data_IF_649271679219
#
_entry.id   IF_649271679219
#
_cell.length_a   1.000
_cell.length_b   1.000
_cell.length_c   1.000
_cell.angle_alpha   90.00
_cell.angle_beta   90.00
_cell.angle_gamma   90.00
#
_symmetry.space_group_name_H-M   'P 1'
#
loop_
_entity.id
_entity.type
_entity.pdbx_description
1 polymer ?
#
# COMPACT_ATOMS: atom_id res chain seq x y z
N UNK A 1 -12.54 -13.50 -13.42
CA UNK A 1 -11.28 -13.01 -13.75
C UNK A 1 -10.57 -13.53 -12.38
N UNK A 2 -9.04 -13.66 -12.43
CA UNK A 2 -7.30 -14.39 -11.62
C UNK A 2 -6.53 -13.88 -11.86
N UNK A 3 -5.49 -13.47 -11.30
CA UNK A 3 -4.07 -13.65 -11.74
C UNK A 3 -3.78 -15.15 -11.77
N UNK A 4 -3.34 -15.29 -12.82
CA UNK A 4 -2.41 -17.12 -13.18
C UNK A 4 -1.23 -16.65 -12.60
N UNK A 5 -0.11 -15.64 -12.92
CA UNK A 5 1.14 -15.94 -12.70
C UNK A 5 1.78 -14.44 -12.52
N UNK A 6 2.51 -14.27 -12.06
CA UNK A 6 3.60 -13.17 -12.45
C UNK A 6 4.77 -12.72 -12.77
N UNK A 7 5.77 -12.44 -13.58
CA UNK A 7 7.33 -12.77 -13.76
C UNK A 7 7.96 -11.01 -13.13
N UNK A 8 9.06 -11.52 -12.03
CA UNK A 8 9.39 -10.24 -11.50
C UNK A 8 10.51 -10.06 -11.83
N UNK A 9 11.68 -8.83 -13.18
CA UNK A 9 12.49 -8.56 -13.38
C UNK A 9 13.44 -7.71 -12.87
N UNK A 10 14.35 -7.51 -12.88
CA UNK A 10 15.74 -6.72 -11.85
C UNK A 10 15.13 -5.77 -10.87
N UNK A 11 14.17 -6.26 -9.78
CA UNK A 11 13.64 -5.55 -8.56
C UNK A 11 14.61 -6.00 -7.22
N UNK A 12 15.39 -5.33 -6.49
CA UNK A 12 16.19 -5.87 -5.68
C UNK A 12 17.28 -6.92 -5.86
N UNK A 13 16.98 -8.05 -4.98
CA UNK A 13 17.30 -9.44 -5.50
C UNK A 13 16.93 -10.00 -6.45
N UNK A 14 15.63 -9.95 -7.33
CA UNK A 14 15.30 -10.74 -7.65
C UNK A 14 15.71 -10.31 -9.47
N UNK A 15 16.18 -11.20 -9.24
CA UNK A 15 17.02 -11.32 -11.08
C UNK A 15 16.07 -11.39 -12.56
N UNK A 16 15.63 -12.87 -11.51
CA UNK A 16 14.46 -13.08 -12.33
C UNK A 16 13.49 -14.04 -11.60
N UNK A 17 12.08 -13.93 -11.51
CA UNK A 17 11.50 -14.19 -10.92
C UNK A 17 10.04 -14.80 -11.08
N UNK A 18 9.77 -16.06 -11.47
CA UNK A 18 8.21 -16.29 -11.23
C UNK A 18 7.28 -16.94 -10.21
N UNK A 19 6.51 -16.36 -10.27
CA UNK A 19 5.36 -16.85 -9.14
C UNK A 19 4.11 -17.40 -9.68
N UNK A 20 3.63 -18.66 -9.42
CA UNK A 20 2.37 -19.17 -9.78
C UNK A 20 1.57 -18.58 -8.67
N UNK A 21 0.31 -18.17 -9.08
CA UNK A 21 -0.98 -18.37 -8.15
C UNK A 21 -1.57 -19.44 -7.85
N UNK A 22 -2.26 -19.24 -6.68
CA UNK A 22 -3.09 -20.50 -5.65
C UNK A 22 -4.33 -19.92 -6.05
N UNK A 23 -5.66 -20.76 -6.07
CA UNK A 23 -6.93 -20.16 -6.46
C UNK A 23 -7.71 -19.77 -5.32
N UNK A 24 -6.88 -19.88 -4.19
CA UNK A 24 -7.12 -19.39 -2.74
C UNK A 24 -6.35 -18.30 -1.93
N UNK A 25 -5.49 -18.83 -1.69
CA UNK A 25 -4.01 -18.28 -1.00
C UNK A 25 -2.91 -19.05 -1.73
N UNK A 26 -1.59 -18.22 -1.89
CA UNK A 26 -0.25 -18.73 -2.29
C UNK A 26 0.30 -18.07 -1.06
N UNK A 27 1.44 -19.43 -0.33
CA UNK A 27 2.32 -18.52 1.09
C UNK A 27 3.95 -18.75 0.02
N UNK A 28 4.41 -17.89 0.58
CA UNK A 28 5.41 -17.32 0.16
C UNK A 28 6.50 -18.07 1.58
N UNK A 29 7.29 -19.01 1.06
CA UNK A 29 8.25 -19.88 2.38
C UNK A 29 9.54 -19.88 2.08
N UNK A 30 10.75 -19.22 2.72
CA UNK A 30 11.82 -19.36 2.20
C UNK A 30 12.46 -18.71 3.31
N UNK A 31 14.13 -18.95 3.80
CA UNK A 31 14.85 -18.53 4.63
C UNK A 31 15.02 -16.51 4.53
N UNK A 32 15.47 -16.06 5.81
CA UNK A 32 15.71 -14.83 5.73
C UNK A 32 16.19 -14.60 5.02
N UNK A 33 15.78 -13.35 3.90
CA UNK A 33 16.21 -12.57 2.97
C UNK A 33 16.37 -13.39 1.71
N UNK A 34 15.54 -14.48 1.73
CA UNK A 34 15.08 -15.11 -0.02
C UNK A 34 14.38 -14.24 -1.03
N UNK A 35 14.28 -13.02 -0.28
CA UNK A 35 13.59 -12.01 -1.23
C UNK A 35 11.82 -12.57 -1.48
N UNK A 36 11.05 -13.09 -0.59
CA UNK A 36 9.89 -13.19 0.07
C UNK A 36 9.56 -11.49 0.34
N UNK A 37 9.75 -10.98 0.93
CA UNK A 37 9.83 -9.20 1.06
C UNK A 37 9.88 -8.46 -0.50
N UNK A 38 10.64 -8.76 -1.14
CA UNK A 38 11.15 -7.94 -2.23
C UNK A 38 10.15 -8.63 -3.55
N UNK A 39 9.49 -9.41 -3.30
CA UNK A 39 8.19 -10.03 -3.96
C UNK A 39 6.99 -9.58 -3.83
N UNK A 40 7.00 -9.43 -2.55
CA UNK A 40 5.55 -8.58 -2.11
C UNK A 40 5.73 -7.07 -2.35
N UNK A 41 6.74 -6.38 -2.32
CA UNK A 41 7.07 -5.03 -2.70
C UNK A 41 7.11 -4.69 -3.86
N UNK A 42 7.61 -5.81 -4.64
CA UNK A 42 7.38 -5.50 -5.90
C UNK A 42 6.15 -5.33 -6.81
N UNK A 43 5.31 -6.42 -6.34
CA UNK A 43 3.85 -6.26 -6.82
C UNK A 43 3.65 -5.04 -5.93
N UNK A 44 3.28 -5.01 -4.73
CA UNK A 44 2.31 -3.45 -4.16
C UNK A 44 3.21 -2.47 -4.95
N UNK A 45 4.62 -2.03 -5.55
CA UNK A 45 5.00 -0.65 -5.77
C UNK A 45 4.79 -0.55 -7.39
N UNK A 46 4.44 -1.80 -8.10
CA UNK A 46 4.12 -1.69 -9.61
C UNK A 46 2.21 -1.35 -9.61
N UNK A 47 1.42 -2.09 -8.52
CA UNK A 47 0.33 -1.89 -8.80
C UNK A 47 -0.25 -0.36 -7.63
N UNK A 48 0.36 -0.31 -6.92
CA UNK A 48 -0.23 0.76 -5.96
C UNK A 48 0.44 1.86 -5.69
N UNK A 49 2.20 2.04 -5.12
CA UNK A 49 2.54 3.24 -4.97
C UNK A 49 3.76 3.17 -5.93
N UNK A 50 3.96 3.14 -6.97
CA UNK A 50 5.21 3.39 -8.27
C UNK A 50 5.84 4.84 -7.73
N UNK A 51 5.16 6.03 -6.69
CA UNK A 51 5.45 6.85 -6.80
C UNK A 51 6.98 7.05 -5.13
N UNK A 52 7.19 5.56 -4.57
CA UNK A 52 8.25 5.27 -4.10
C UNK A 52 9.48 4.40 -4.56
N UNK A 53 9.24 4.10 -6.03
CA UNK A 53 10.60 4.02 -6.56
C UNK A 53 11.67 4.59 -6.18
N UNK A 54 12.99 4.17 -5.92
CA UNK A 54 14.35 4.45 -5.49
C UNK A 54 15.01 3.67 -6.52
N UNK A 55 16.64 4.04 -6.36
CA UNK A 55 17.34 3.63 -7.05
C UNK A 55 17.78 1.94 -6.00
N UNK A 56 17.68 2.22 -5.16
CA UNK A 56 18.06 0.88 -4.20
C UNK A 56 16.78 -0.71 -4.54
N UNK A 57 15.34 -0.09 -5.24
CA UNK A 57 14.82 -1.12 -5.84
C UNK A 57 15.17 -1.64 -7.46
N UNK A 58 16.04 -1.42 -8.04
CA UNK A 58 16.67 -1.51 -8.98
C UNK A 58 17.80 -2.93 -8.32
N UNK A 59 18.21 -4.13 -9.18
CA UNK A 59 18.93 -5.01 -8.85
C UNK A 59 20.30 -4.36 -8.91
N UNK A 60 21.04 -4.71 -7.73
CA UNK A 60 22.86 -4.36 -7.21
C UNK A 60 23.42 -4.04 -8.59
N UNK A 61 23.59 -5.62 -9.02
CA UNK A 61 24.15 -5.54 -10.16
C UNK A 61 24.09 -4.92 -11.36
N UNK A 62 23.04 -4.66 -11.44
CA UNK A 62 22.55 -3.58 -12.98
C UNK A 62 22.92 -1.65 -12.76
N UNK A 63 23.55 -1.20 -11.32
CA UNK A 63 24.21 -0.26 -11.18
C UNK A 63 25.17 -0.32 -12.06
N UNK A 64 26.14 -1.32 -11.83
CA UNK A 64 27.46 -1.52 -13.02
C UNK A 64 26.94 -0.82 -14.61
N UNK A 65 26.00 -1.06 -15.05
CA UNK A 65 24.96 -1.12 -16.14
C UNK A 65 24.82 0.13 -16.48
N UNK A 66 24.18 0.94 -15.46
CA UNK A 66 23.72 2.33 -15.74
C UNK A 66 24.94 3.01 -15.79
N UNK A 67 25.80 2.76 -14.96
CA UNK A 67 27.05 3.79 -14.98
C UNK A 67 27.84 3.76 -15.71
N UNK A 68 28.19 2.58 -16.80
CA UNK A 68 28.61 2.35 -18.07
C UNK A 68 27.66 3.07 -18.85
N UNK A 69 26.47 3.15 -19.08
CA UNK A 69 25.52 3.82 -20.22
C UNK A 69 26.31 5.37 -19.81
N UNK A 70 26.25 5.57 -18.40
CA UNK A 70 26.82 6.99 -18.33
C UNK A 70 27.87 7.61 -19.00
N UNK A 71 29.18 6.71 -18.57
CA UNK A 71 30.44 6.75 -19.36
C UNK A 71 30.37 6.61 -20.58
N UNK A 72 29.46 6.27 -21.58
CA UNK A 72 29.61 5.74 -23.01
C UNK A 72 29.14 7.52 -23.44
N UNK A 73 28.20 7.92 -22.81
CA UNK A 73 27.40 9.42 -22.97
C UNK A 73 28.26 9.79 -22.65
N UNK A 74 29.60 10.56 -21.76
CA UNK A 74 30.49 11.01 -21.86
C UNK A 74 31.58 10.66 -23.17
N UNK A 75 31.89 9.83 -23.60
CA UNK A 75 32.74 9.60 -24.03
C UNK A 75 32.76 9.65 -25.53
N UNK A 76 31.59 9.27 -25.74
CA UNK A 76 31.41 9.34 -27.29
C UNK A 76 30.73 11.09 -28.23
N UNK A 77 31.89 11.59 -28.95
CA UNK A 77 31.04 12.73 -29.20
C UNK A 77 31.29 12.64 -30.67
N UNK A 78 30.36 12.66 -31.87
CA UNK A 78 28.94 13.06 -31.55
C UNK A 78 28.61 11.75 -30.48
N UNK A 79 27.64 12.00 -30.54
CA UNK A 79 26.59 10.81 -29.18
C UNK A 79 25.59 9.96 -30.24
N UNK A 80 26.48 8.62 -30.43
CA UNK A 80 25.05 7.96 -31.33
C UNK A 80 23.79 7.92 -30.63
N UNK A 81 22.59 7.74 -31.52
CA UNK A 81 21.28 8.41 -31.33
C UNK A 81 20.62 6.79 -30.78
N UNK A 82 21.39 6.11 -31.57
CA UNK A 82 21.48 4.24 -30.23
C UNK A 82 21.69 4.15 -28.79
N UNK A 83 22.72 5.11 -28.50
CA UNK A 83 22.13 4.85 -26.74
C UNK A 83 21.30 5.78 -26.69
N UNK A 84 21.03 6.67 -27.25
CA UNK A 84 19.94 7.31 -26.26
C UNK A 84 18.43 6.76 -26.34
N UNK A 85 18.11 5.35 -26.89
CA UNK A 85 17.44 4.91 -26.96
C UNK A 85 16.52 3.85 -25.90
N UNK A 86 15.28 4.10 -25.75
CA UNK A 86 15.07 3.70 -24.28
C UNK A 86 14.98 1.90 -23.94
N UNK A 87 15.14 1.13 -25.40
CA UNK A 87 15.96 -0.03 -25.45
C UNK A 87 17.18 -0.57 -24.94
N UNK A 88 17.77 0.63 -24.12
CA UNK A 88 19.40 0.33 -23.49
C UNK A 88 18.64 0.32 -22.34
N UNK A 89 17.39 0.25 -21.68
CA UNK A 89 17.12 0.28 -20.49
C UNK A 89 16.42 -1.11 -20.18
N UNK A 90 15.69 -2.01 -21.40
CA UNK A 90 15.04 -2.92 -21.26
C UNK A 90 15.26 -3.83 -19.90
N UNK A 91 16.86 -4.17 -20.03
CA UNK A 91 17.38 -5.14 -19.61
C UNK A 91 18.05 -4.88 -18.31
N UNK A 92 17.25 -3.66 -17.53
CA UNK A 92 18.43 -2.67 -16.59
C UNK A 92 17.17 -2.48 -15.69
N UNK A 93 15.80 -1.79 -16.14
CA UNK A 93 15.06 -1.83 -14.88
C UNK A 93 14.35 -2.72 -14.23
N UNK A 94 13.46 -2.30 -13.66
CA UNK A 94 12.96 -2.83 -12.55
C UNK A 94 11.42 -3.34 -13.22
N UNK A 95 11.17 -4.63 -14.10
CA UNK A 95 9.80 -4.76 -14.56
C UNK A 95 8.73 -6.11 -13.62
N UNK A 96 7.66 -5.84 -13.71
CA UNK A 96 6.43 -7.15 -13.58
C UNK A 96 5.56 -7.31 -14.71
N UNK A 97 5.81 -8.69 -15.05
CA UNK A 97 4.52 -8.91 -15.61
C UNK A 97 3.63 -9.61 -15.45
N UNK A 98 2.52 -9.43 -15.79
CA UNK A 98 1.17 -10.11 -14.76
C UNK A 98 0.57 -10.45 -15.97
N UNK A 99 -0.06 -12.14 -15.61
CA UNK A 99 -1.06 -12.94 -16.57
C UNK A 99 -2.20 -12.47 -15.89
N UNK A 100 -3.74 -12.55 -16.58
CA UNK A 100 -4.80 -12.73 -16.08
C UNK A 100 -5.45 -13.35 -16.46
N UNK A 101 -6.47 -14.90 -15.85
CA UNK A 101 -7.05 -15.64 -16.06
C UNK A 101 -8.15 -14.80 -17.09
N UNK A 102 -8.99 -14.91 -17.12
CA UNK A 102 -10.49 -14.49 -18.07
C UNK A 102 -11.70 -15.16 -18.06
N UNK A 103 -12.31 -15.04 -17.35
CA UNK A 103 -13.56 -16.22 -17.02
C UNK A 103 -14.45 -15.68 -18.29
N UNK A 104 -15.10 -16.56 -19.07
CA UNK A 104 -16.22 -16.36 -19.80
C UNK A 104 -17.53 -15.55 -19.33
N UNK A 105 -17.89 -14.79 -20.10
CA UNK A 105 -18.52 -13.25 -19.73
C UNK A 105 -17.90 -11.85 -19.20
N UNK A 106 -16.88 -12.41 -18.74
CA UNK A 106 -16.00 -11.34 -18.56
C UNK A 106 -14.70 -10.52 -19.18
N UNK A 107 -15.20 -10.95 -20.79
CA UNK A 107 -14.03 -10.33 -21.60
C UNK A 107 -13.87 -8.67 -21.82
N UNK A 108 -15.00 -8.19 -21.60
CA UNK A 108 -15.73 -6.62 -21.41
C UNK A 108 -14.83 -5.91 -20.65
N UNK A 109 -14.24 -6.68 -19.57
CA UNK A 109 -13.75 -5.89 -18.55
C UNK A 109 -11.73 -5.57 -19.20
N UNK A 110 -11.75 -6.45 -19.91
CA UNK A 110 -10.24 -6.26 -20.24
C UNK A 110 -9.54 -6.30 -22.02
N UNK A 111 -11.23 -5.66 -22.20
CA UNK A 111 -11.04 -5.27 -23.91
C UNK A 111 -9.73 -4.14 -24.21
N UNK A 112 -9.47 -3.52 -23.35
CA UNK A 112 -8.12 -2.64 -23.75
C UNK A 112 -6.76 -3.21 -23.53
N UNK A 113 -7.00 -4.61 -23.03
CA UNK A 113 -5.57 -5.22 -22.64
C UNK A 113 -5.77 -6.94 -24.27
N UNK A 114 -6.41 -6.49 -24.88
CA UNK A 114 -6.02 -7.35 -26.05
C UNK A 114 -5.55 -7.14 -26.98
N UNK A 115 -4.36 -7.74 -27.32
CA UNK A 115 -3.31 -7.06 -28.61
C UNK A 115 -3.84 -7.35 -29.34
N UNK A 116 -4.66 -8.83 -30.04
CA UNK A 116 -5.74 -9.03 -31.52
C UNK A 116 -6.63 -9.45 -31.04
N UNK A 117 -8.22 -9.22 -31.42
CA UNK A 117 -9.24 -9.68 -31.48
C UNK A 117 -8.91 -11.25 -32.66
N UNK A 118 -8.13 -11.08 -33.33
CA UNK A 118 -7.99 -12.52 -34.42
C UNK A 118 -7.27 -12.97 -33.88
N UNK A 119 -6.29 -13.13 -33.05
CA UNK A 119 -5.30 -14.02 -32.47
C UNK A 119 -5.42 -14.49 -30.81
N UNK A 120 -6.10 -13.78 -29.82
CA UNK A 120 -6.44 -13.95 -28.63
C UNK A 120 -7.73 -15.23 -28.84
N UNK A 121 -7.30 -16.21 -27.65
CA UNK A 121 -7.93 -16.94 -27.67
C UNK A 121 -9.02 -17.21 -26.70
N UNK A 122 -9.20 -15.94 -25.97
CA UNK A 122 -10.14 -15.42 -25.14
C UNK A 122 -9.84 -15.78 -23.72
N UNK A 123 -8.92 -16.31 -23.04
CA UNK A 123 -8.76 -16.91 -21.69
C UNK A 123 -7.86 -16.13 -21.04
N UNK A 124 -6.44 -15.53 -21.60
CA UNK A 124 -5.42 -15.06 -20.51
C UNK A 124 -5.36 -14.21 -21.49
N UNK A 125 -4.87 -12.87 -20.49
CA UNK A 125 -4.12 -11.02 -20.91
C UNK A 125 -3.03 -10.99 -20.21
N UNK A 126 -2.30 -10.40 -20.66
CA UNK A 126 -0.73 -9.85 -19.73
C UNK A 126 -0.68 -8.81 -20.21
N UNK A 127 0.23 -7.93 -19.12
CA UNK A 127 0.49 -6.78 -19.03
C UNK A 127 1.94 -6.51 -18.01
N UNK A 128 2.77 -6.02 -19.02
CA UNK A 128 4.05 -5.67 -18.71
C UNK A 128 3.89 -4.26 -18.23
N UNK A 129 4.35 -4.13 -16.37
CA UNK A 129 4.84 -3.04 -15.75
C UNK A 129 6.25 -2.33 -15.47
N UNK A 130 7.17 -1.72 -16.29
CA UNK A 130 8.16 -1.65 -16.18
C UNK A 130 8.24 0.16 -16.17
N UNK A 131 9.34 -0.03 -15.17
CA UNK A 131 9.90 1.27 -14.38
C UNK A 131 10.91 2.29 -15.49
N UNK A 132 10.15 2.86 -16.78
CA UNK A 132 11.49 3.45 -17.74
C UNK A 132 11.71 4.62 -17.54
N UNK A 133 13.10 5.31 -18.17
CA UNK A 133 13.01 6.56 -18.47
C UNK A 133 11.90 7.14 -18.94
N UNK A 134 10.95 8.44 -18.67
CA UNK A 134 10.41 9.42 -19.62
C UNK A 134 10.73 9.90 -20.91
N UNK A 135 11.97 10.47 -20.89
CA UNK A 135 13.03 11.19 -21.85
C UNK A 135 14.77 10.57 -21.72
N UNK A 136 14.77 9.87 -22.48
CA UNK A 136 16.28 9.31 -22.46
C UNK A 136 17.23 11.16 -22.57
N UNK A 137 16.92 11.64 -23.82
CA UNK A 137 17.55 12.49 -24.32
C UNK A 137 17.82 13.92 -23.16
N UNK A 138 16.49 14.48 -22.33
CA UNK A 138 16.72 14.76 -21.20
C UNK A 138 17.76 14.74 -20.40
N UNK A 139 17.51 13.24 -20.20
CA UNK A 139 18.12 12.78 -18.99
C UNK A 139 19.77 12.70 -18.96
N UNK A 140 20.43 12.37 -20.52
CA UNK A 140 21.40 12.45 -20.91
C UNK A 140 21.72 14.25 -20.72
N UNK A 141 21.22 15.10 -21.42
CA UNK A 141 21.55 16.83 -21.50
C UNK A 141 21.43 17.05 -19.94
N UNK A 142 20.81 16.50 -19.15
CA UNK A 142 20.93 17.44 -17.61
C UNK A 142 22.27 16.78 -16.95
N UNK A 143 21.96 15.18 -17.24
CA UNK A 143 23.17 14.68 -17.01
C UNK A 143 24.83 15.21 -16.97
N UNK A 144 24.48 15.36 -18.04
CA UNK A 144 25.82 15.54 -19.21
C UNK A 144 26.26 17.32 -18.71
N UNK A 145 25.81 17.83 -18.78
CA UNK A 145 25.59 19.97 -18.30
C UNK A 145 26.03 19.49 -16.27
N UNK A 146 25.44 18.62 -15.42
CA UNK A 146 25.77 18.50 -14.58
C UNK A 146 27.36 17.78 -13.79
N UNK A 147 27.65 17.12 -14.83
CA UNK A 147 28.93 16.25 -14.73
C UNK A 147 29.80 17.33 -15.36
N UNK A 148 29.70 18.10 -15.98
CA UNK A 148 30.69 19.34 -16.66
C UNK A 148 30.69 20.57 -15.80
N UNK A 149 29.87 21.03 -15.16
CA UNK A 149 29.93 22.08 -13.95
C UNK A 149 30.54 21.38 -12.76
N UNK A 150 30.30 20.12 -12.67
CA UNK A 150 30.98 19.19 -11.52
C UNK A 150 32.45 19.38 -11.44
N UNK A 151 32.96 18.76 -12.76
CA UNK A 151 34.72 18.90 -13.23
C UNK A 151 34.93 20.05 -13.69
N UNK A 152 34.43 21.12 -13.80
CA UNK A 152 34.64 22.92 -13.94
C UNK A 152 35.05 23.13 -12.51
N UNK A 153 34.43 22.96 -11.49
CA UNK A 153 34.28 23.18 -10.62
C UNK A 153 36.04 22.58 -9.37
N UNK A 154 36.26 20.93 -10.17
CA UNK A 154 37.38 20.33 -9.72
C UNK A 154 38.74 21.47 -10.27
N UNK A 155 39.00 22.30 -11.41
CA UNK A 155 39.77 22.53 -11.45
C UNK A 155 40.32 24.43 -11.16
N UNK A 156 39.12 24.75 -10.16
CA UNK A 156 39.35 25.59 -9.53
C UNK A 156 40.25 25.46 -7.87
N UNK A 157 41.26 26.67 -7.67
CA UNK A 157 42.37 26.55 -6.76
C UNK A 157 41.05 26.65 -5.56
N UNK A 158 40.06 27.35 -5.28
CA UNK A 158 39.16 26.74 -3.76
C UNK A 158 38.72 25.21 -3.91
N UNK A 159 38.32 24.12 -5.02
CA UNK A 159 38.49 23.26 -5.00
C UNK A 159 39.92 22.00 -3.98
N UNK A 160 41.11 22.70 -4.98
CA UNK A 160 42.31 21.86 -4.07
C UNK A 160 42.72 22.38 -2.84
N UNK A 161 41.98 23.29 -2.45
CA UNK A 161 42.20 23.62 -1.21
C UNK A 161 41.30 23.31 0.10
N UNK A 162 40.01 22.26 -0.70
CA UNK A 162 39.54 21.86 0.06
C UNK A 162 39.91 20.16 0.54
N UNK A 163 39.56 19.79 1.69
CA UNK A 163 39.52 18.30 2.14
C UNK A 163 38.91 16.80 0.92
N UNK A 164 39.09 16.73 0.06
CA UNK A 164 38.54 15.91 -0.91
C UNK A 164 37.52 16.26 -0.74
N UNK A 165 36.70 16.64 -0.83
CA UNK A 165 35.01 16.71 -1.30
C UNK A 165 34.63 15.62 -2.03
N UNK A 166 33.23 14.78 -1.96
CA UNK A 166 33.17 14.39 -2.83
C UNK A 166 32.36 14.24 -4.21
N UNK A 167 32.73 14.81 -5.12
CA UNK A 167 32.15 15.61 -6.02
C UNK A 167 31.08 15.10 -6.78
N UNK A 168 30.18 15.71 -6.84
CA UNK A 168 28.64 15.30 -7.65
C UNK A 168 28.25 15.45 -8.31
N UNK A 169 28.04 14.92 -9.74
CA UNK A 169 27.97 13.70 -9.27
C UNK A 169 28.94 12.92 -9.91
N UNK A 170 29.20 11.60 -8.79
CA UNK A 170 29.84 10.79 -9.16
C UNK A 170 30.47 10.02 -10.34
N UNK A 171 28.92 9.36 -10.82
CA UNK A 171 28.55 8.33 -11.68
C UNK A 171 26.96 8.70 -12.09
N UNK A 172 26.24 8.14 -12.91
CA UNK A 172 25.14 8.25 -13.64
C UNK A 172 23.90 7.75 -12.01
N UNK A 173 24.14 6.69 -11.52
CA UNK A 173 23.89 6.44 -10.52
C UNK A 173 23.66 7.11 -9.35
N UNK A 174 24.73 7.69 -9.15
CA UNK A 174 24.69 8.99 -7.86
C UNK A 174 23.82 10.01 -8.49
N UNK A 175 23.98 10.40 -9.29
CA UNK A 175 23.13 11.46 -10.09
C UNK A 175 21.55 11.53 -9.84
N UNK A 176 21.15 9.68 -10.73
CA UNK A 176 19.30 9.51 -10.01
C UNK A 176 19.53 8.71 -8.54
N UNK A 177 20.39 8.99 -7.55
CA UNK A 177 19.99 8.47 -6.23
C UNK A 177 19.26 9.88 -5.62
N UNK A 178 20.21 10.88 -6.47
CA UNK A 178 20.01 12.61 -5.50
C UNK A 178 18.51 12.93 -5.56
N UNK A 179 17.49 12.74 -4.25
CA UNK A 179 17.01 13.82 -3.94
C UNK A 179 15.84 12.98 -4.86
N UNK A 180 14.69 13.65 -5.73
CA UNK A 180 13.75 13.35 -6.04
C UNK A 180 14.56 12.88 -7.78
N UNK A 181 15.24 13.26 -8.37
CA UNK A 181 15.80 13.00 -9.51
C UNK A 181 15.34 11.47 -10.34
N UNK A 182 15.46 10.41 -9.69
CA UNK A 182 14.95 8.59 -10.37
C UNK A 182 13.35 9.88 -10.78
N UNK A 183 12.26 9.56 -9.90
CA UNK A 183 11.41 9.98 -10.31
C UNK A 183 11.13 11.34 -10.92
N UNK A 184 11.74 12.25 -11.46
CA UNK A 184 11.64 12.94 -12.14
C UNK A 184 12.07 12.71 -13.29
N UNK A 185 12.89 11.38 -14.01
CA UNK A 185 13.56 10.58 -15.20
C UNK A 185 12.97 9.83 -15.39
N UNK A 186 12.30 9.16 -14.46
CA UNK A 186 11.68 8.06 -14.64
C UNK A 186 9.98 8.15 -14.31
N UNK A 187 9.39 6.49 -14.76
CA UNK A 187 7.92 6.36 -14.43
C UNK A 187 7.18 4.89 -15.19
N UNK A 188 6.37 4.87 -14.63
CA UNK A 188 6.17 3.29 -14.70
C UNK A 188 5.51 3.31 -16.44
N UNK A 189 5.68 2.42 -16.85
CA UNK A 189 5.55 2.50 -18.38
C UNK A 189 4.19 0.82 -18.45
N UNK A 190 3.15 0.83 -19.08
CA UNK A 190 2.42 -0.48 -19.37
C UNK A 190 2.57 -0.50 -20.69
N UNK A 191 2.50 -1.99 -21.06
CA UNK A 191 3.27 -2.69 -22.68
C UNK A 191 1.93 -3.87 -22.01
N UNK A 192 0.90 -4.01 -23.49
CA UNK A 192 0.68 -5.38 -23.78
C UNK A 192 1.20 -6.47 -24.03
N UNK A 193 1.18 -7.28 -23.05
CA UNK A 193 1.88 -8.53 -23.83
C UNK A 193 1.21 -9.57 -24.69
N UNK A 194 1.91 -9.78 -25.71
CA UNK A 194 1.42 -10.62 -26.93
C UNK A 194 1.44 -12.16 -26.78
N UNK A 195 0.23 -12.88 -26.61
CA UNK A 195 0.13 -14.41 -26.48
C UNK A 195 0.45 -15.24 -27.50
N UNK A 196 0.16 -14.36 -28.87
CA UNK A 196 0.35 -15.48 -29.63
C UNK A 196 1.66 -16.60 -29.80
N UNK A 197 2.56 -16.23 -28.86
CA UNK A 197 3.85 -16.86 -28.28
C UNK A 197 3.86 -17.59 -26.90
N UNK A 198 3.62 -18.90 -27.05
CA UNK A 198 3.86 -19.51 -25.73
C UNK A 198 4.93 -18.93 -25.23
N UNK A 199 5.19 -18.49 -23.90
CA UNK A 199 6.48 -18.05 -23.24
C UNK A 199 7.33 -19.60 -22.87
N UNK A 200 7.82 -19.97 -24.09
CA UNK A 200 8.76 -21.63 -24.12
C UNK A 200 9.57 -21.35 -22.73
N UNK A 201 10.34 -19.97 -23.37
CA UNK A 201 11.29 -19.87 -22.38
C UNK A 201 10.93 -18.46 -21.94
N UNK A 202 11.53 -18.88 -20.42
CA UNK A 202 11.21 -17.58 -19.63
C UNK A 202 11.90 -16.26 -19.56
N UNK A 203 12.81 -15.91 -21.37
CA UNK A 203 13.12 -14.93 -21.16
C UNK A 203 12.72 -14.29 -22.79
N UNK A 204 11.39 -15.13 -23.38
CA UNK A 204 11.11 -14.05 -24.15
C UNK A 204 9.55 -13.35 -24.53
N UNK A 205 9.61 -12.83 -23.80
CA UNK A 205 8.04 -12.35 -23.31
C UNK A 205 8.03 -11.30 -24.47
N UNK A 206 7.15 -11.45 -25.57
CA UNK A 206 7.30 -10.36 -26.64
C UNK A 206 6.12 -8.84 -26.04
N UNK A 207 6.57 -8.08 -26.27
CA UNK A 207 5.99 -6.98 -25.83
C UNK A 207 5.34 -6.33 -26.89
N UNK A 208 4.12 -5.88 -26.96
CA UNK A 208 3.44 -5.55 -28.36
C UNK A 208 4.12 -3.58 -28.53
N UNK A 209 4.80 -4.04 -29.83
CA UNK A 209 5.21 -3.05 -30.06
C UNK A 209 4.66 -1.67 -30.54
N UNK A 210 4.64 -0.55 -29.66
CA UNK A 210 4.15 0.67 -30.05
C UNK A 210 2.83 0.95 -29.19
N UNK A 211 2.32 0.06 -28.18
CA UNK A 211 1.37 -0.07 -27.19
C UNK A 211 1.46 0.52 -25.66
N UNK A 212 2.37 1.57 -25.84
CA UNK A 212 2.41 2.23 -24.88
C UNK A 212 0.73 3.15 -24.12
N UNK A 213 0.08 2.27 -22.93
CA UNK A 213 -1.02 2.74 -22.59
C UNK A 213 -0.75 3.62 -21.51
N UNK A 214 -1.64 4.99 -21.95
CA UNK A 214 -0.79 6.71 -21.01
C UNK A 214 -1.16 6.55 -19.38
N UNK A 215 -2.05 5.27 -19.47
CA UNK A 215 -2.84 4.85 -18.12
C UNK A 215 -2.68 3.65 -17.61
N UNK A 216 -2.39 3.36 -16.13
CA UNK A 216 -2.59 2.15 -14.86
C UNK A 216 -3.39 1.61 -15.69
N UNK A 217 -3.70 0.29 -16.87
CA UNK A 217 -4.64 -0.32 -16.97
C UNK A 217 -4.92 -1.68 -15.69
N UNK A 218 -4.40 -1.47 -15.05
CA UNK A 218 -4.65 -2.19 -13.73
C UNK A 218 -5.36 -1.78 -12.73
N UNK A 219 -5.65 -0.43 -12.81
CA UNK A 219 -6.07 0.02 -11.50
C UNK A 219 -7.58 0.03 -11.09
N UNK A 220 -8.31 -0.45 -12.15
CA UNK A 220 -9.78 -0.75 -12.27
C UNK A 220 -9.94 -2.45 -12.36
N UNK A 221 -9.19 -3.15 -12.35
CA UNK A 221 -8.92 -4.71 -12.09
C UNK A 221 -8.36 -4.91 -10.75
N UNK A 222 -7.41 -4.27 -10.05
CA UNK A 222 -6.56 -5.08 -9.43
C UNK A 222 -6.59 -4.40 -8.05
N UNK A 223 -7.27 -4.61 -7.07
CA UNK A 223 -7.03 -3.79 -5.90
C UNK A 223 -6.07 -4.50 -5.03
N UNK A 224 -5.26 -3.92 -4.23
CA UNK A 224 -3.96 -4.46 -3.10
C UNK A 224 -4.12 -4.00 -2.13
N UNK A 225 -3.80 -4.30 -0.90
CA UNK A 225 -3.97 -4.46 0.34
C UNK A 225 -2.92 -5.02 1.03
N UNK A 226 -2.36 -4.26 1.99
CA UNK A 226 -1.13 -4.98 2.78
C UNK A 226 -1.27 -4.63 4.11
N UNK A 227 -0.46 -5.74 5.18
CA UNK A 227 -0.24 -5.91 6.34
C UNK A 227 1.02 -6.15 6.64
N UNK A 228 1.78 -4.99 6.80
CA UNK A 228 3.75 -5.52 7.13
C UNK A 228 3.92 -6.07 8.03
N UNK A 229 4.69 -6.33 8.04
CA UNK A 229 6.10 -6.92 9.44
C UNK A 229 6.46 -6.20 10.46
N UNK A 230 6.33 -4.93 9.54
CA UNK A 230 6.94 -4.02 11.26
C UNK A 230 5.01 -3.20 11.41
N UNK A 231 4.66 -4.59 12.14
CA UNK A 231 3.54 -3.67 13.01
C UNK A 231 3.99 -3.35 14.35
N UNK A 232 3.81 -2.24 14.57
CA UNK A 232 3.96 -1.04 15.32
C UNK A 232 2.89 -2.20 16.67
N UNK A 233 2.97 -2.52 17.37
CA UNK A 233 2.75 -3.42 18.86
C UNK A 233 4.10 -2.85 19.16
N UNK A 234 4.26 -1.53 19.95
CA UNK A 234 4.78 -1.59 21.06
C UNK A 234 4.31 -1.75 22.56
N UNK A 235 5.47 -2.40 23.11
CA UNK A 235 5.51 -2.37 24.53
C UNK A 235 4.86 -1.42 25.47
N UNK A 236 3.70 -1.73 26.31
CA UNK A 236 3.21 -0.69 26.57
C UNK A 236 3.92 0.15 28.09
N UNK A 237 5.23 -0.39 27.92
CA UNK A 237 5.98 0.17 28.89
C UNK A 237 7.06 1.11 27.93
N UNK A 238 6.99 1.50 27.23
CA UNK A 238 8.13 1.57 26.07
C UNK A 238 7.36 3.31 25.57
N UNK A 239 8.15 4.03 25.88
CA UNK A 239 7.36 5.95 25.94
C UNK A 239 8.19 6.11 24.48
N UNK A 240 7.41 5.71 23.66
CA UNK A 240 7.71 6.23 22.01
C UNK A 240 6.17 6.26 21.35
N UNK A 241 6.21 7.84 21.17
CA UNK A 241 4.73 8.35 20.49
C UNK A 241 4.40 8.25 19.28
N UNK A 242 5.18 6.83 18.66
CA UNK A 242 4.80 6.35 17.66
C UNK A 242 3.32 5.13 17.72
N UNK A 243 2.83 6.09 16.73
CA UNK A 243 1.27 5.62 16.26
C UNK A 243 0.60 3.88 16.37
N UNK A 244 0.64 3.33 17.38
CA UNK A 244 0.34 1.91 17.58
C UNK A 244 -1.46 1.91 17.63
N UNK A 245 -1.86 1.76 16.67
CA UNK A 245 -3.43 1.20 17.07
C UNK A 245 -3.72 0.00 18.12
N UNK A 246 -3.92 0.38 19.41
CA UNK A 246 -4.88 -0.22 19.87
C UNK A 246 -5.88 -1.15 19.24
N UNK A 247 -6.35 -2.35 19.88
CA UNK A 247 -7.44 -3.22 19.32
C UNK A 247 -8.69 -2.09 18.93
N UNK A 248 -8.80 -1.16 20.24
CA UNK A 248 -9.91 -0.23 20.45
C UNK A 248 -9.66 0.61 19.37
N UNK A 249 -8.86 1.32 18.56
CA UNK A 249 -9.16 2.28 17.81
C UNK A 249 -8.77 1.33 16.71
N UNK A 250 -8.64 0.17 15.90
CA UNK A 250 -8.62 -0.61 14.83
C UNK A 250 -10.37 -0.83 15.12
N UNK A 251 -10.97 -0.97 16.25
CA UNK A 251 -12.46 -1.54 16.35
C UNK A 251 -13.64 0.10 15.82
N UNK A 252 -12.40 1.23 16.33
CA UNK A 252 -13.21 2.04 15.76
C UNK A 252 -12.93 2.43 14.43
N UNK A 253 -11.72 2.20 14.00
CA UNK A 253 -11.99 2.41 12.10
C UNK A 253 -12.57 1.36 11.46
N UNK A 254 -12.86 0.36 11.60
CA UNK A 254 -13.95 -0.71 11.29
C UNK A 254 -15.32 -0.23 11.05
N UNK A 255 -15.51 0.42 12.62
CA UNK A 255 -17.15 1.25 12.99
C UNK A 255 -17.15 2.21 11.61
N UNK A 256 -16.05 3.41 11.56
CA UNK A 256 -16.50 4.26 11.02
C UNK A 256 -15.94 4.28 9.87
N UNK A 257 -15.79 2.97 9.04
CA UNK A 257 -15.83 2.94 7.76
C UNK A 257 -16.40 2.10 7.45
N UNK A 258 -17.59 0.88 8.39
CA UNK A 258 -18.72 0.68 7.99
C UNK A 258 -19.87 1.68 7.81
N UNK A 259 -20.10 2.84 8.79
CA UNK A 259 -21.09 3.39 8.84
C UNK A 259 -20.10 5.12 8.18
N UNK A 260 -21.27 5.01 6.95
CA UNK A 260 -20.06 6.67 6.60
C UNK A 260 -21.40 7.02 6.64
N UNK A 261 -20.84 8.59 6.53
CA UNK A 261 -21.34 9.93 6.65
C UNK A 261 -22.59 9.96 6.29
N UNK A 262 -22.85 9.38 5.02
CA UNK A 262 -23.64 9.74 4.20
C UNK A 262 -24.79 8.41 4.13
N UNK A 263 -25.27 7.42 4.59
CA UNK A 263 -26.04 6.26 5.05
C UNK A 263 -26.67 6.77 6.34
N UNK A 264 -28.07 6.39 5.64
CA UNK A 264 -29.23 6.50 7.06
C UNK A 264 -28.99 5.79 7.66
N UNK A 265 -29.04 6.00 9.08
CA UNK A 265 -28.88 5.06 10.13
C UNK A 265 -29.12 3.86 10.34
N UNK A 266 -28.84 2.77 10.27
CA UNK A 266 -29.67 1.73 10.60
C UNK A 266 -30.49 1.41 11.72
N UNK A 267 -31.81 1.15 12.19
CA UNK A 267 -32.65 0.97 12.99
C UNK A 267 -31.59 1.02 14.36
N UNK A 268 -30.66 -0.07 14.35
CA UNK A 268 -29.87 -0.33 15.34
C UNK A 268 -28.87 0.57 16.03
N UNK A 269 -28.35 1.70 14.57
CA UNK A 269 -27.29 2.55 15.08
C UNK A 269 -28.94 4.00 15.80
N UNK A 270 -30.44 3.86 15.74
CA UNK A 270 -30.73 4.77 16.47
C UNK A 270 -31.06 4.51 17.94
N UNK A 271 -31.27 3.16 18.11
CA UNK A 271 -31.11 2.97 19.43
C UNK A 271 -29.70 3.41 20.46
N UNK A 272 -28.51 3.04 19.70
CA UNK A 272 -27.51 3.75 20.13
C UNK A 272 -27.31 4.83 20.18
N UNK A 273 -27.47 5.66 19.15
CA UNK A 273 -27.37 7.28 19.51
C UNK A 273 -28.27 8.00 20.38
N UNK A 274 -29.85 7.26 20.29
CA UNK A 274 -30.76 8.17 21.38
C UNK A 274 -30.18 7.88 22.77
N UNK A 275 -29.47 6.57 23.12
CA UNK A 275 -28.82 6.24 24.26
C UNK A 275 -27.98 7.24 24.92
N UNK A 276 -26.62 7.66 23.81
CA UNK A 276 -25.95 8.50 23.71
C UNK A 276 -26.54 9.85 24.07
N UNK A 277 -27.53 10.34 23.72
CA UNK A 277 -27.87 11.57 23.60
C UNK A 277 -28.66 11.67 24.71
N UNK A 278 -29.45 10.65 25.25
CA UNK A 278 -29.81 10.27 26.65
C UNK A 278 -29.13 10.29 27.70
N UNK A 279 -27.63 10.04 27.75
CA UNK A 279 -26.80 10.32 28.58
C UNK A 279 -26.06 10.85 28.64
N UNK A 280 -25.83 12.06 27.66
CA UNK A 280 -25.50 13.58 27.15
C UNK A 280 -26.25 14.24 28.02
N UNK A 281 -27.33 14.16 28.19
CA UNK A 281 -28.70 15.12 28.82
C UNK A 281 -28.50 14.66 30.31
N UNK A 282 -28.01 13.61 30.60
CA UNK A 282 -28.07 13.27 32.01
C UNK A 282 -26.06 14.03 32.81
N UNK A 283 -25.61 13.94 31.97
CA UNK A 283 -24.34 14.27 32.20
C UNK A 283 -24.17 15.82 32.49
N UNK A 284 -24.98 16.46 31.73
CA UNK A 284 -25.48 17.81 31.30
C UNK A 284 -25.56 18.35 32.47
N UNK A 285 -26.88 17.92 33.00
CA UNK A 285 -27.35 18.34 33.99
C UNK A 285 -26.83 17.97 35.63
N UNK A 286 -26.09 16.89 35.54
CA UNK A 286 -25.37 16.61 36.54
C UNK A 286 -23.85 17.98 36.54
N UNK A 287 -23.33 18.34 35.37
CA UNK A 287 -22.01 18.63 35.20
C UNK A 287 -22.97 20.36 35.39
N UNK A 288 -23.48 20.42 35.01
CA UNK A 288 -24.37 21.81 35.36
C UNK A 288 -24.35 22.52 37.13
N UNK A 289 -25.04 21.50 37.40
CA UNK A 289 -24.99 21.54 39.17
C UNK A 289 -23.57 21.31 39.39
N UNK A 290 -23.11 20.82 39.05
CA UNK A 290 -21.50 20.56 39.89
C UNK A 290 -20.79 21.30 39.81
N UNK A 291 -20.57 22.63 38.63
CA UNK A 291 -20.01 23.84 38.13
C UNK A 291 -21.07 24.80 38.30
N UNK A 292 -22.06 25.09 39.23
CA UNK A 292 -23.13 26.16 39.29
C UNK A 292 -22.04 26.86 40.21
N UNK A 293 -21.60 26.89 41.11
CA UNK A 293 -21.02 27.88 42.27
C UNK A 293 -19.58 28.38 41.52
N UNK A 294 -18.58 27.53 41.18
CA UNK A 294 -17.14 28.00 39.80
C UNK A 294 -17.76 29.08 38.82
N UNK A 295 -18.70 28.62 38.16
CA UNK A 295 -19.43 29.97 37.10
C UNK A 295 -20.29 30.89 37.51
N UNK A 296 -20.61 30.82 38.55
CA UNK A 296 -20.94 32.18 39.40
C UNK A 296 -20.04 33.06 39.73
N UNK A 297 -19.03 32.31 40.46
CA UNK A 297 -18.13 32.81 40.53
C UNK A 297 -16.92 33.67 39.59
N UNK A 298 -17.28 32.99 38.53
CA UNK A 298 -16.35 33.94 37.27
C UNK A 298 -17.41 35.21 36.03
N UNK A 299 -18.86 34.83 36.95
CA UNK A 299 -19.50 35.72 36.25
C UNK A 299 -19.03 36.93 36.99
N UNK A 300 -18.87 36.76 38.24
CA UNK A 300 -18.63 37.98 39.15
C UNK A 300 -17.47 38.53 38.43
N UNK A 301 -16.48 37.91 37.87
CA UNK A 301 -15.39 38.72 37.43
C UNK A 301 -15.61 39.92 36.07
N UNK A 302 -15.75 41.24 36.35
CA UNK A 302 -16.49 42.14 35.58
C UNK A 302 -15.37 42.40 34.92
N UNK A 303 -14.95 41.62 33.71
CA UNK A 303 -13.71 42.49 32.60
C UNK A 303 -14.26 43.62 31.96
N UNK A 304 -14.05 45.05 31.71
CA UNK A 304 -14.30 46.23 31.75
C UNK A 304 -13.83 46.28 30.17
N UNK A 305 -15.61 46.29 29.71
CA UNK A 305 -15.51 46.45 27.74
C UNK A 305 -16.34 45.48 27.19
N UNK A 306 -16.10 44.32 27.76
CA UNK A 306 -17.07 43.33 27.19
C UNK A 306 -18.29 42.62 27.64
N UNK A 307 -19.87 42.65 27.34
CA UNK A 307 -20.23 41.92 27.89
C UNK A 307 -20.30 40.72 27.72
N UNK A 308 -20.20 40.23 29.18
CA UNK A 308 -19.94 38.68 29.83
C UNK A 308 -20.31 37.56 28.93
N UNK A 309 -19.64 36.49 28.35
CA UNK A 309 -20.56 36.14 27.86
C UNK A 309 -20.96 34.48 28.52
N UNK A 310 -21.99 33.81 28.50
CA UNK A 310 -23.06 33.16 29.24
C UNK A 310 -21.90 31.64 28.96
N UNK A 311 -21.34 31.12 29.73
CA UNK A 311 -20.65 30.05 30.16
C UNK A 311 -21.81 28.73 30.68
N UNK A 312 -21.61 28.18 29.27
CA UNK A 312 -22.25 26.81 29.55
C UNK A 312 -21.18 25.83 29.37
N UNK A 313 -21.39 24.81 30.43
CA UNK A 313 -20.44 23.50 30.62
C UNK A 313 -21.68 22.33 29.92
N UNK A 314 -21.39 21.46 28.44
CA UNK A 314 -22.36 20.50 28.21
C UNK A 314 -20.91 19.24 28.02
N UNK A 315 -21.65 18.07 28.05
CA UNK A 315 -20.82 16.91 27.51
C UNK A 315 -21.02 16.85 25.58
N UNK A 316 -19.89 16.02 25.44
CA UNK A 316 -20.10 15.64 24.13
C UNK A 316 -19.64 14.44 24.39
N UNK A 317 -20.15 13.47 24.52
CA UNK A 317 -20.37 11.92 23.94
C UNK A 317 -20.11 11.61 22.91
N UNK A 318 -19.31 11.53 21.72
CA UNK A 318 -19.48 10.78 20.72
C UNK A 318 -19.20 9.03 20.51
N UNK A 319 -20.18 8.09 19.81
CA UNK A 319 -19.83 7.00 19.30
C UNK A 319 -18.22 6.67 19.74
N UNK A 320 -17.74 7.43 18.42
CA UNK A 320 -16.38 7.53 17.92
C UNK A 320 -15.51 7.73 19.31
N UNK A 321 -15.86 8.26 20.11
CA UNK A 321 -14.99 8.89 21.63
C UNK A 321 -15.11 7.81 22.50
N UNK A 322 -16.32 7.56 22.76
CA UNK A 322 -16.77 6.01 23.62
C UNK A 322 -15.55 4.91 23.42
N UNK A 323 -15.69 4.55 21.81
CA UNK A 323 -14.67 3.30 21.55
C UNK A 323 -13.50 3.32 21.50
N UNK A 324 -12.65 4.61 21.63
CA UNK A 324 -11.10 5.06 21.38
C UNK A 324 -10.85 5.22 22.98
N UNK A 325 -11.50 4.85 24.19
CA UNK A 325 -10.85 4.39 25.40
C UNK A 325 -10.25 3.38 25.21
N UNK A 326 -8.76 3.31 25.74
CA UNK A 326 -7.82 1.99 25.85
C UNK A 326 -8.61 0.70 26.76
N UNK A 327 -9.83 1.31 27.44
CA UNK A 327 -10.83 -0.01 28.35
C UNK A 327 -11.43 -0.65 27.71
N UNK A 328 -11.83 -0.01 26.22
CA UNK A 328 -13.50 -0.71 25.24
C UNK A 328 -13.52 -1.45 24.84
N UNK A 329 -12.07 -2.64 24.90
CA UNK A 329 -12.03 -3.44 24.70
C UNK A 329 -11.73 -4.44 25.70
N UNK A 330 -12.35 -5.23 26.05
CA UNK A 330 -12.47 -6.47 27.12
C UNK A 330 -12.59 -7.14 26.89
N UNK A 331 -11.77 -8.60 27.53
CA UNK A 331 -11.77 -10.05 27.31
C UNK A 331 -12.42 -10.42 28.56
N UNK A 332 -13.48 -10.59 28.79
CA UNK A 332 -13.70 -11.78 29.32
C UNK A 332 -13.92 -13.12 29.80
N UNK A 333 -13.39 -13.52 31.34
CA UNK A 333 -13.34 -14.74 31.47
C UNK A 333 -14.05 -15.57 31.86
N UNK A 334 -14.02 -17.13 30.54
CA UNK A 334 -15.16 -17.81 30.37
C UNK A 334 -16.29 -18.71 31.82
N UNK A 335 -17.31 -18.33 31.87
CA UNK A 335 -18.19 -18.67 33.09
C UNK A 335 -17.74 -17.27 34.32
N UNK A 336 -17.60 -16.08 34.15
CA UNK A 336 -16.92 -15.19 34.96
C UNK A 336 -17.21 -13.82 34.06
N UNK A 337 -18.49 -13.32 33.41
CA UNK A 337 -18.40 -12.39 32.68
C UNK A 337 -18.42 -10.90 33.30
N UNK A 338 -18.41 -11.17 34.74
CA UNK A 338 -18.51 -9.37 34.99
C UNK A 338 -16.49 -9.60 35.52
N UNK A 339 -15.98 -10.29 35.59
CA UNK A 339 -14.56 -10.03 35.33
C UNK A 339 -13.97 -10.15 34.17
N UNK A 340 -13.60 -8.88 33.93
CA UNK A 340 -13.34 -8.26 32.30
C UNK A 340 -11.62 -7.84 32.06
N UNK A 341 -10.88 -8.40 31.61
CA UNK A 341 -9.58 -7.70 31.61
C UNK A 341 -9.50 -6.75 30.67
N UNK A 342 -9.10 -5.37 30.85
CA UNK A 342 -8.57 -4.70 29.51
C UNK A 342 -7.25 -5.13 28.71
N UNK A 343 -7.17 -5.15 27.35
CA UNK A 343 -6.58 -5.45 25.75
C UNK A 343 -5.40 -6.10 26.55
N UNK A 344 -4.20 -5.13 27.30
CA UNK A 344 -3.18 -5.06 27.85
C UNK A 344 -2.22 -6.55 28.64
N UNK A 345 -3.55 -6.96 28.69
CA UNK A 345 -3.67 -7.96 30.19
C UNK A 345 -3.68 -9.33 29.18
N UNK A 346 -3.73 -9.40 27.87
CA UNK A 346 -3.68 -10.30 27.07
C UNK A 346 -2.57 -10.76 26.31
N UNK A 347 -2.08 -11.25 26.15
CA UNK A 347 -0.92 -12.03 25.78
C UNK A 347 -0.15 -11.45 23.83
N UNK A 348 0.45 -11.16 23.28
CA UNK A 348 0.80 -9.84 22.27
C UNK A 348 0.60 -10.92 21.12
N UNK A 349 0.69 -12.50 21.40
CA UNK A 349 0.06 -13.23 20.06
C UNK A 349 -1.15 -13.15 19.89
N UNK A 350 -1.88 -13.09 21.22
CA UNK A 350 -3.26 -13.45 20.59
C UNK A 350 -3.86 -11.56 20.12
N UNK A 351 -3.71 -10.76 20.61
CA UNK A 351 -3.46 -9.39 20.10
C UNK A 351 -3.56 -9.40 18.40
N UNK A 352 -2.24 -9.92 18.39
CA UNK A 352 -1.35 -9.61 17.13
C UNK A 352 -2.74 -10.36 16.05
N UNK A 353 -3.09 -11.73 16.38
CA UNK A 353 -3.83 -12.20 15.55
C UNK A 353 -5.74 -11.45 15.56
N UNK A 354 -5.93 -11.14 16.28
CA UNK A 354 -6.97 -10.19 16.48
C UNK A 354 -6.84 -9.05 15.60
N UNK A 355 -6.15 -8.18 15.89
CA UNK A 355 -5.75 -7.28 15.45
C UNK A 355 -5.47 -7.61 13.63
N UNK A 356 -4.73 -8.40 13.32
CA UNK A 356 -4.88 -9.08 11.37
C UNK A 356 -5.98 -9.21 11.41
N UNK A 357 -7.08 -9.66 11.79
CA UNK A 357 -8.16 -10.23 11.31
C UNK A 357 -9.29 -8.96 11.50
N UNK A 358 -9.26 -7.90 12.03
CA UNK A 358 -9.65 -6.81 11.80
C UNK A 358 -9.51 -6.41 10.94
N UNK A 359 -7.87 -5.72 10.48
CA UNK A 359 -7.24 -5.53 9.23
C UNK A 359 -8.05 -6.20 8.31
N UNK A 360 -8.26 -7.63 7.98
CA UNK A 360 -8.55 -8.23 7.10
C UNK A 360 -10.15 -7.70 6.82
N UNK A 361 -11.35 -7.66 7.87
CA UNK A 361 -12.23 -7.20 7.59
C UNK A 361 -12.51 -5.55 7.18
N UNK A 362 -11.56 -5.14 7.76
CA UNK A 362 -11.32 -3.72 7.12
C UNK A 362 -11.31 -3.41 6.01
N UNK A 363 -10.31 -4.48 4.92
CA UNK A 363 -10.40 -4.07 3.69
C UNK A 363 -10.91 -4.91 2.61
N UNK A 364 -12.21 -5.75 3.13
CA UNK A 364 -13.19 -6.11 2.53
C UNK A 364 -14.00 -5.35 2.69
N UNK A 365 -14.67 -4.77 3.52
CA UNK A 365 -15.44 -3.61 3.89
C UNK A 365 -15.10 -2.44 2.96
N UNK A 366 -14.07 -1.72 3.06
CA UNK A 366 -13.39 -1.37 1.95
C UNK A 366 -13.17 -1.41 0.18
N UNK A 367 -13.40 -2.43 0.09
CA UNK A 367 -13.44 -3.17 -1.38
C UNK A 367 -14.96 -2.98 -1.67
N UNK A 368 -15.76 -3.28 -0.80
CA UNK A 368 -17.47 -3.39 -1.07
C UNK A 368 -17.65 -2.62 -1.17
N UNK A 369 -17.19 -1.50 0.09
CA UNK A 369 -18.09 -0.10 0.12
C UNK A 369 -18.15 0.41 -1.19
N UNK A 370 -17.04 0.35 -2.37
CA UNK A 370 -17.13 1.20 -3.84
C UNK A 370 -18.37 0.31 -4.58
N UNK A 371 -18.96 -0.42 -4.47
CA UNK A 371 -20.04 -1.36 -5.14
C UNK A 371 -21.35 -0.60 -4.51
N UNK A 372 -21.96 -0.52 -3.21
CA UNK A 372 -22.99 0.47 -2.59
C UNK A 372 -22.53 1.80 -3.02
N UNK A 373 -21.56 2.73 -3.48
CA UNK A 373 -21.61 3.94 -4.25
C UNK A 373 -21.59 3.98 -5.57
N UNK A 374 -22.13 3.16 -6.12
CA UNK A 374 -22.49 2.86 -7.87
C UNK A 374 -21.37 3.18 -8.60
N UNK A 375 -19.68 2.75 -7.84
CA UNK A 375 -18.60 2.63 -8.72
C UNK A 375 -18.31 1.58 -9.38
N UNK A 376 -17.55 1.02 -10.49
CA UNK A 376 -16.79 0.32 -10.80
C UNK A 376 -15.88 -0.36 -9.56
N UNK A 377 -15.83 -1.56 -9.04
CA UNK A 377 -15.37 -2.07 -8.39
C UNK A 377 -14.36 -3.17 -8.82
N UNK A 378 -13.14 -3.12 -8.19
CA UNK A 378 -11.99 -3.98 -9.45
C UNK A 378 -12.22 -5.57 -8.83
N UNK A 379 -12.39 -6.15 -9.92
CA UNK A 379 -12.89 -7.61 -9.57
C UNK A 379 -11.65 -8.38 -8.72
N UNK A 380 -10.45 -8.58 -9.16
CA UNK A 380 -9.38 -8.71 -8.44
C UNK A 380 -9.09 -8.37 -6.97
N UNK A 381 -9.07 -9.01 -5.59
CA UNK A 381 -8.81 -8.33 -4.73
C UNK A 381 -7.45 -9.21 -4.23
N UNK A 382 -6.10 -8.54 -3.71
CA UNK A 382 -4.96 -8.97 -3.34
C UNK A 382 -5.23 -8.52 -2.01
N UNK A 383 -4.53 -9.49 -1.04
CA UNK A 383 -4.39 -9.10 -0.02
C UNK A 383 -3.18 -9.72 0.84
N UNK A 384 -1.59 -9.11 0.70
CA UNK A 384 -0.44 -9.18 1.39
C UNK A 384 -0.34 -9.08 2.96
N UNK A 385 -0.27 -10.34 3.49
CA UNK A 385 0.48 -10.74 4.90
C UNK A 385 1.70 -10.74 5.28
N UNK A 386 2.53 -9.58 5.53
CA UNK A 386 3.94 -10.24 5.78
C UNK A 386 4.14 -10.64 7.48
N UNK A 387 4.85 -11.83 7.31
CA UNK A 387 5.25 -12.46 8.01
C UNK A 387 4.07 -12.92 9.42
N UNK A 388 3.14 -13.30 8.91
CA UNK A 388 1.63 -13.98 10.27
C UNK A 388 2.04 -14.10 10.66
N UNK A 389 3.50 -15.27 11.00
CA UNK A 389 3.57 -15.60 12.25
C UNK A 389 4.38 -15.35 13.20
N UNK A 390 4.87 -13.73 12.68
CA UNK A 390 5.83 -12.95 14.27
C UNK A 390 4.40 -12.41 15.27
N UNK A 391 4.97 -12.71 16.39
CA UNK A 391 4.46 -13.04 18.11
C UNK A 391 3.65 -14.38 17.82
N UNK A 392 3.18 -15.20 16.61
CA UNK A 392 1.94 -16.21 16.72
C UNK A 392 2.21 -17.67 17.22
N UNK A 393 2.19 -18.23 18.13
CA UNK A 393 2.54 -19.33 18.84
C UNK A 393 2.16 -20.51 17.11
N UNK A 394 2.47 -21.55 17.26
CA UNK A 394 2.55 -22.56 16.16
C UNK A 394 0.62 -22.92 16.01
N UNK A 395 0.06 -23.27 16.80
CA UNK A 395 -1.16 -23.27 16.91
C UNK A 395 -1.82 -22.16 16.40
N UNK A 396 -1.92 -21.06 16.54
CA UNK A 396 -2.39 -20.02 16.18
C UNK A 396 -2.07 -19.20 14.44
N UNK A 397 -1.06 -19.93 14.35
CA UNK A 397 -0.69 -19.45 12.90
C UNK A 397 -1.04 -20.52 11.99
N UNK A 398 -1.35 -21.80 12.44
CA UNK A 398 -2.32 -22.94 11.70
C UNK A 398 -3.77 -22.19 12.04
N UNK A 399 -4.33 -21.62 12.60
CA UNK A 399 -5.54 -21.37 12.58
C UNK A 399 -5.72 -20.11 11.65
N UNK A 400 -4.81 -19.36 11.70
CA UNK A 400 -4.73 -17.38 11.03
C UNK A 400 -4.78 -18.45 9.20
N UNK A 401 -3.83 -19.13 8.97
CA UNK A 401 -3.69 -19.41 7.26
C UNK A 401 -5.15 -19.92 7.57
N UNK A 402 -5.92 -21.09 8.02
CA UNK A 402 -7.09 -21.54 7.28
C UNK A 402 -8.16 -20.35 7.78
N UNK A 403 -8.38 -19.38 8.49
CA UNK A 403 -9.31 -18.82 8.72
C UNK A 403 -9.37 -16.96 8.10
N UNK A 404 -8.03 -16.82 7.48
CA UNK A 404 -7.71 -15.56 7.13
C UNK A 404 -8.77 -15.19 5.49
N UNK A 405 -8.58 -16.19 4.80
CA UNK A 405 -9.30 -16.56 3.29
C UNK A 405 -10.79 -16.52 4.14
N UNK A 406 -11.07 -17.34 4.64
CA UNK A 406 -13.00 -17.47 5.54
C UNK A 406 -13.23 -15.63 5.44
N UNK A 407 -12.32 -15.18 6.09
CA UNK A 407 -12.48 -13.51 6.80
C UNK A 407 -12.58 -12.54 5.91
N UNK A 408 -12.07 -12.63 4.54
CA UNK A 408 -12.23 -12.11 3.22
C UNK A 408 -13.36 -12.43 2.48
N UNK A 409 -13.62 -13.60 2.97
CA UNK A 409 -14.45 -14.10 1.80
C UNK A 409 -16.26 -13.81 2.60
N UNK A 410 -16.11 -14.22 4.14
CA UNK A 410 -17.32 -14.33 4.67
C UNK A 410 -18.22 -12.76 4.32
N UNK A 411 -18.61 -12.99 3.50
CA UNK A 411 -19.53 -11.50 2.92
C UNK A 411 -20.87 -11.85 2.06
N UNK A 412 -21.88 -11.80 1.99
CA UNK A 412 -23.24 -11.88 1.63
C UNK A 412 -22.99 -11.49 0.09
N UNK A 413 -22.26 -10.60 -0.41
CA UNK A 413 -22.18 -9.56 -1.46
C UNK A 413 -20.72 -10.46 -2.83
N UNK A 414 -19.81 -10.95 -1.60
CA UNK A 414 -18.53 -11.90 -2.58
C UNK A 414 -19.49 -13.00 -2.77
N UNK A 415 -20.31 -13.87 -1.60
CA UNK A 415 -21.34 -15.08 -2.38
C UNK A 415 -22.07 -15.23 -3.61
N UNK A 416 -22.66 -13.88 -3.46
CA UNK A 416 -23.71 -13.85 -4.64
C UNK A 416 -23.33 -13.33 -5.71
N UNK A 417 -22.09 -12.10 -5.95
CA UNK A 417 -21.10 -12.03 -6.83
C UNK A 417 -20.06 -12.90 -7.26
N UNK A 418 -20.09 -14.08 -7.94
CA UNK A 418 -19.04 -15.28 -8.48
C UNK A 418 -17.62 -14.74 -9.19
N UNK A 419 -18.14 -13.17 -9.66
CA UNK A 419 -16.68 -12.97 -10.44
C UNK A 419 -15.77 -12.09 -9.45
N UNK A 420 -16.42 -11.81 -8.31
CA UNK A 420 -15.67 -10.69 -7.33
C UNK A 420 -14.53 -12.27 -6.82
N UNK A 421 -13.36 -11.95 -6.77
CA UNK A 421 -12.41 -13.03 -6.33
C UNK A 421 -11.26 -12.07 -5.25
N UNK A 422 -10.92 -12.84 -4.06
CA UNK A 422 -10.21 -12.44 -3.33
C UNK A 422 -9.10 -13.31 -2.53
N UNK A 423 -7.96 -12.62 -2.91
CA UNK A 423 -6.79 -14.05 -2.25
C UNK A 423 -5.70 -13.09 -0.91
N UNK A 424 -5.11 -14.14 -0.30
CA UNK A 424 -4.21 -13.85 0.32
C UNK A 424 -2.73 -14.73 0.46
N UNK A 425 -2.07 -13.48 0.86
CA UNK A 425 -0.81 -13.96 0.40
C UNK A 425 0.16 -13.97 1.62
N UNK A 426 0.77 -14.93 1.98
CA UNK A 426 1.39 -14.51 3.75
C UNK A 426 3.30 -15.33 3.57
#
# INVERSE_FOLDING_TARGET
MKIHSIHIKNFRKLKNCHIDFGDKETVFVGANNSGKTSAISAIVWFLKNNEKFTLKEFTATNWALIDRLGDQWLTNEPIDDTLLDSHQWDDIVPSLDIWIDVADGEQYRVNHLIPSLSTWDGKVVGVRCQYNPKDVKRLYVDYKETKEKAIALQSTEEWKKASSPDLFPKNLCDFLAKGSNLRDYFEVKYYIIDFAIEPTDEDMVQVTPNNDLEKNPLEELIRVDTILASRDFSDPEGQSDSDIDTLSKQFQKYYSNSNSEEEVLMPEDLELVSGIAKANETYDAKLTKTFEMPVEELKNINYPGFQNPEIKIRSKIQIEEAIKHESAVQFAIQGMAELALPEKYNGLGYRNLISIYLKLMDFREKWLKVLSEGKNIEPIHLVFVEEPEAHLHAQAQQVFVRKAFEALCNNKTIRENHWLKTRVFS
#
